data_IF_483003662456
#
_entry.id   IF_483003662456
#
_cell.length_a   1.000
_cell.length_b   1.000
_cell.length_c   1.000
_cell.angle_alpha   90.00
_cell.angle_beta   90.00
_cell.angle_gamma   90.00
#
_symmetry.space_group_name_H-M   'P 1'
#
loop_
_entity.id
_entity.type
_entity.pdbx_description
1 polymer ?
#
# COMPACT_ATOMS: atom_id res chain seq x y z
N UNK A 1 -8.63 -5.66 -12.95
CA UNK A 1 -8.00 -6.23 -11.48
C UNK A 1 -8.01 -6.22 -9.92
N UNK A 2 -8.98 -5.48 -9.65
CA UNK A 2 -8.83 -4.81 -8.23
C UNK A 2 -10.41 -5.38 -7.88
N UNK A 3 -11.10 -5.72 -8.68
CA UNK A 3 -12.29 -6.67 -8.14
C UNK A 3 -12.32 -8.30 -8.40
N UNK A 4 -11.08 -8.66 -9.10
CA UNK A 4 -10.82 -9.99 -8.96
C UNK A 4 -9.89 -10.25 -8.23
N UNK A 5 -8.84 -9.45 -7.27
CA UNK A 5 -8.14 -9.37 -5.59
C UNK A 5 -9.23 -9.90 -4.69
N UNK A 6 -10.09 -8.96 -4.88
CA UNK A 6 -10.99 -8.39 -3.06
C UNK A 6 -11.86 -9.46 -3.69
N UNK A 7 -11.82 -10.63 -4.26
CA UNK A 7 -12.81 -11.80 -4.42
C UNK A 7 -11.91 -12.98 -4.43
N UNK A 8 -10.37 -12.81 -4.17
CA UNK A 8 -9.40 -13.97 -4.01
C UNK A 8 -8.81 -13.97 -2.84
N UNK A 9 -8.68 -12.48 -2.54
CA UNK A 9 -8.02 -12.70 -1.16
C UNK A 9 -9.13 -11.65 -0.23
N UNK A 10 -9.34 -12.25 1.04
CA UNK A 10 -9.96 -11.83 1.99
C UNK A 10 -9.79 -10.91 2.96
N UNK A 11 -8.93 -10.69 3.37
CA UNK A 11 -8.43 -9.38 3.75
C UNK A 11 -7.26 -8.41 2.91
N UNK A 12 -7.34 -7.60 2.54
CA UNK A 12 -7.04 -6.96 1.56
C UNK A 12 -7.10 -5.48 2.31
N UNK A 13 -5.14 -4.62 2.80
CA UNK A 13 -5.05 -3.72 3.05
C UNK A 13 -4.42 -2.83 2.76
N UNK A 14 -4.38 -1.39 3.06
CA UNK A 14 -2.97 -0.88 2.01
C UNK A 14 -2.48 0.32 3.46
N UNK A 15 -1.09 1.00 3.06
CA UNK A 15 -1.23 1.94 3.81
C UNK A 15 -1.34 3.54 3.79
N UNK A 16 -1.27 4.02 5.08
CA UNK A 16 -2.05 5.49 4.85
C UNK A 16 -1.83 6.45 4.12
N UNK A 17 0.08 6.29 3.34
CA UNK A 17 0.63 6.61 2.66
C UNK A 17 -0.09 6.38 1.11
N UNK A 18 -0.56 5.30 0.53
CA UNK A 18 -1.35 4.82 -0.92
C UNK A 18 -2.20 5.24 -0.83
N UNK A 19 -3.42 5.24 0.30
CA UNK A 19 -4.32 6.05 0.29
C UNK A 19 -4.30 7.46 0.34
N UNK A 20 -3.47 8.03 0.68
CA UNK A 20 -3.07 9.44 0.44
C UNK A 20 -2.91 10.04 -0.63
N UNK A 21 -1.96 9.01 -1.33
CA UNK A 21 -1.69 9.13 -3.34
C UNK A 21 -2.66 8.62 -4.14
N UNK A 22 -2.99 7.69 -3.91
CA UNK A 22 -4.02 6.71 -4.78
C UNK A 22 -5.53 7.47 -4.72
N UNK A 23 -6.29 7.87 -3.21
CA UNK A 23 -7.22 8.08 -3.22
C UNK A 23 -7.33 9.71 -3.02
N UNK A 24 -6.91 10.02 -2.38
CA UNK A 24 -7.30 11.64 -1.86
C UNK A 24 -6.64 12.47 -2.72
N UNK A 25 -5.50 12.53 -3.08
CA UNK A 25 -4.86 13.22 -4.37
C UNK A 25 -5.47 12.18 -5.74
N UNK A 26 -5.76 11.62 -6.02
CA UNK A 26 -6.18 10.87 -6.96
C UNK A 26 -7.59 11.46 -7.63
N UNK A 27 -8.58 11.85 -6.29
CA UNK A 27 -9.84 12.36 -6.18
C UNK A 27 -9.62 13.57 -6.01
N UNK A 28 -8.92 14.34 -5.45
CA UNK A 28 -8.56 15.98 -6.06
C UNK A 28 -7.96 15.85 -7.86
N UNK A 29 -7.96 15.17 -8.36
CA UNK A 29 -7.35 15.15 -10.14
C UNK A 29 -8.64 14.10 -10.60
N UNK A 30 -9.77 13.74 -10.36
CA UNK A 30 -10.52 13.39 -11.19
C UNK A 30 -10.72 11.90 -11.14
N UNK A 31 -9.07 11.16 -11.27
CA UNK A 31 -9.36 10.11 -11.80
C UNK A 31 -10.43 8.88 -10.97
N UNK A 32 -10.70 8.36 -11.99
CA UNK A 32 -12.06 7.18 -11.81
C UNK A 32 -11.49 6.12 -10.80
N UNK A 33 -10.53 6.05 -10.85
CA UNK A 33 -10.10 4.70 -9.95
C UNK A 33 -9.63 5.18 -8.74
N UNK A 34 -9.01 6.30 -8.20
CA UNK A 34 -9.74 6.51 -6.94
C UNK A 34 -10.90 6.50 -5.99
N UNK A 35 -12.05 7.01 -7.40
CA UNK A 35 -13.39 6.91 -6.75
C UNK A 35 -13.44 5.24 -6.49
N UNK A 36 -13.04 4.75 -6.95
CA UNK A 36 -13.03 2.95 -7.14
C UNK A 36 -12.87 2.51 -6.14
N UNK A 37 -11.35 3.31 -5.66
CA UNK A 37 -10.38 2.65 -4.38
C UNK A 37 -11.42 2.75 -2.86
N UNK A 38 -11.73 4.06 -3.02
CA UNK A 38 -12.63 4.67 -1.94
C UNK A 38 -14.00 4.15 -1.69
N UNK A 39 -14.55 3.56 -2.82
CA UNK A 39 -15.62 2.91 -2.86
C UNK A 39 -15.29 1.23 -2.02
N UNK A 40 -14.19 0.82 -1.92
CA UNK A 40 -13.83 -0.20 -1.77
C UNK A 40 -13.38 -0.16 -0.23
N UNK A 41 -13.17 0.53 0.02
CA UNK A 41 -12.75 1.17 1.43
C UNK A 41 -13.65 1.27 2.19
N UNK A 42 -14.88 2.42 1.82
CA UNK A 42 -16.20 2.28 2.61
C UNK A 42 -17.13 0.91 3.12
N UNK A 43 -16.90 0.25 2.11
CA UNK A 43 -17.60 -1.27 1.90
C UNK A 43 -16.62 -2.18 2.34
N UNK A 44 -15.31 -1.66 3.67
CA UNK A 44 -14.98 -2.82 3.94
C UNK A 44 -14.29 -3.46 3.33
N UNK A 45 -14.00 -3.86 2.03
CA UNK A 45 -13.06 -4.48 1.40
C UNK A 45 -11.73 -4.21 1.89
N UNK A 46 -11.07 -3.13 2.02
CA UNK A 46 -9.97 -2.93 1.97
C UNK A 46 -9.57 -1.91 3.41
N UNK A 47 -8.82 -2.30 4.03
CA UNK A 47 -8.43 -1.85 5.17
C UNK A 47 -7.19 -0.70 5.43
N UNK A 48 -6.89 0.52 5.59
CA UNK A 48 -6.31 1.33 5.32
C UNK A 48 -5.68 1.22 7.06
N UNK A 49 -4.56 1.45 6.95
CA UNK A 49 -3.84 0.66 8.27
C UNK A 49 -2.27 2.17 8.61
N UNK A 50 -2.27 2.41 9.62
CA UNK A 50 -0.61 3.15 9.51
C UNK A 50 0.22 2.06 9.65
N UNK A 51 1.80 2.23 9.74
CA UNK A 51 2.51 1.75 9.70
C UNK A 51 3.25 2.35 11.57
N UNK A 52 3.21 1.49 12.20
CA UNK A 52 4.22 1.38 13.80
C UNK A 52 5.81 1.91 13.95
N UNK A 53 6.14 0.99 12.86
CA UNK A 53 8.14 1.34 12.81
C UNK A 53 8.30 2.54 12.13
N UNK A 54 8.04 4.08 12.53
CA UNK A 54 8.70 5.33 11.52
C UNK A 54 9.69 5.15 11.15
N UNK A 55 10.77 4.70 12.59
CA UNK A 55 12.01 4.33 12.16
C UNK A 55 12.56 4.23 10.86
N UNK A 56 12.44 2.92 10.99
CA UNK A 56 12.64 1.94 9.41
C UNK A 56 11.75 2.68 8.34
N UNK A 57 10.55 3.08 8.60
CA UNK A 57 10.49 3.57 7.42
C UNK A 57 10.97 4.73 7.15
N UNK A 58 11.84 6.00 8.08
CA UNK A 58 12.92 6.72 7.47
C UNK A 58 14.37 5.94 6.67
N UNK A 59 14.34 5.11 7.42
CA UNK A 59 15.42 4.06 7.22
C UNK A 59 15.92 3.77 5.30
N UNK A 60 14.22 3.09 5.14
CA UNK A 60 13.49 2.70 3.74
C UNK A 60 13.75 3.86 2.70
N UNK A 61 13.09 4.90 3.11
CA UNK A 61 13.26 6.37 2.34
C UNK A 61 14.65 6.55 2.05
N UNK A 62 15.41 6.88 3.13
CA UNK A 62 16.74 7.63 2.88
C UNK A 62 17.75 6.89 2.41
N UNK A 63 17.95 5.45 2.32
CA UNK A 63 18.71 4.80 2.46
C UNK A 63 18.80 3.87 1.22
N UNK A 64 17.45 3.39 0.78
CA UNK A 64 16.99 2.98 -0.34
C UNK A 64 16.27 3.14 -1.25
N UNK A 65 16.17 4.88 -1.42
CA UNK A 65 15.49 5.25 -2.70
C UNK A 65 13.90 5.09 -2.71
N UNK A 66 13.57 4.50 -1.33
CA UNK A 66 11.88 4.14 -1.84
C UNK A 66 10.93 5.37 -1.47
N UNK A 67 9.90 5.43 -2.24
CA UNK A 67 8.81 6.10 -1.86
C UNK A 67 7.96 5.69 -0.53
N UNK A 68 7.05 6.78 -0.52
CA UNK A 68 6.39 6.98 1.05
C UNK A 68 5.45 5.70 0.94
N UNK A 69 4.90 5.66 0.11
CA UNK A 69 3.71 4.56 0.31
C UNK A 69 4.53 3.11 -0.06
N UNK A 70 5.94 2.89 -0.32
CA UNK A 70 6.07 1.45 -1.16
C UNK A 70 6.93 1.40 0.71
N UNK A 71 7.81 2.29 1.09
CA UNK A 71 7.79 1.92 2.31
C UNK A 71 7.09 1.60 3.27
N UNK A 72 6.22 2.28 3.42
CA UNK A 72 4.77 2.03 3.95
C UNK A 72 4.46 0.72 3.79
N UNK A 73 4.18 0.31 2.73
CA UNK A 73 3.88 -1.18 2.64
C UNK A 73 4.44 -2.46 3.00
N UNK A 74 6.08 -2.52 2.38
CA UNK A 74 7.04 -3.13 3.55
C UNK A 74 7.05 -2.92 4.86
N UNK A 75 6.59 -2.09 5.58
CA UNK A 75 7.19 -2.09 7.27
C UNK A 75 5.51 -2.73 7.32
N UNK A 76 4.44 -2.73 6.68
CA UNK A 76 3.23 -2.89 7.05
C UNK A 76 3.00 -4.42 6.82
N UNK A 77 3.27 -4.75 5.77
CA UNK A 77 3.98 -6.44 5.41
C UNK A 77 4.53 -6.79 6.69
N UNK A 78 5.72 -6.33 6.91
CA UNK A 78 6.77 -7.49 8.20
C UNK A 78 5.44 -6.69 9.75
N UNK A 79 4.81 -6.09 10.14
CA UNK A 79 4.15 -5.63 11.17
C UNK A 79 2.48 -6.51 10.92
N UNK A 80 2.07 -6.68 10.12
CA UNK A 80 0.84 -7.69 10.04
C UNK A 80 1.33 -8.75 9.42
N UNK A 81 2.40 -9.55 9.68
CA UNK A 81 2.92 -10.78 9.02
C UNK A 81 1.93 -10.92 7.69
N UNK A 82 2.28 -9.85 7.23
CA UNK A 82 0.89 -10.53 5.82
C UNK A 82 1.82 -11.53 4.88
N UNK A 83 0.57 -12.53 4.28
CA UNK A 83 1.46 -13.16 3.35
C UNK A 83 1.77 -13.06 2.07
N UNK A 84 1.39 -11.91 1.38
CA UNK A 84 1.69 -11.44 0.19
C UNK A 84 1.44 -10.00 0.73
N UNK A 85 2.80 -9.11 -0.33
CA UNK A 85 2.76 -7.64 -0.58
C UNK A 85 2.43 -7.74 -2.60
N UNK A 86 1.78 -6.74 -2.31
CA UNK A 86 1.64 -6.16 -3.88
C UNK A 86 2.01 -5.42 -4.27
N UNK A 87 3.11 -5.21 -5.49
CA UNK A 87 3.76 -3.69 -5.97
C UNK A 87 3.76 -3.84 -6.89
N UNK A 88 3.88 -2.76 -7.77
CA UNK A 88 4.08 -2.85 -9.24
C UNK A 88 5.84 -2.09 -9.60
N UNK A 89 6.13 -1.78 -8.30
CA UNK A 89 7.51 -1.11 -8.64
C UNK A 89 8.90 -2.35 -8.65
N UNK A 90 9.48 -2.50 -9.67
CA UNK A 90 10.52 -4.01 -9.51
C UNK A 90 11.35 -3.64 -9.02
N UNK A 91 11.72 -2.56 -7.65
CA UNK A 91 13.04 -2.63 -6.94
C UNK A 91 13.01 -3.27 -5.81
N UNK A 92 11.65 -3.96 -5.77
CA UNK A 92 11.19 -4.16 -4.18
C UNK A 92 11.46 -5.59 -4.38
N UNK A 93 12.00 -6.23 -5.74
CA UNK A 93 12.51 -7.79 -5.84
C UNK A 93 13.94 -7.86 -5.37
N UNK A 94 14.71 -6.40 -5.52
CA UNK A 94 16.20 -6.41 -5.05
C UNK A 94 16.56 -6.81 -3.68
N UNK A 95 15.19 -6.53 -2.76
CA UNK A 95 15.12 -6.22 -1.27
C UNK A 95 15.18 -7.57 -0.93
N UNK A 96 14.62 -8.58 -1.21
CA UNK A 96 14.27 -9.98 -0.79
C UNK A 96 14.71 -11.18 -1.04
N UNK A 97 15.79 -11.09 -1.99
CA UNK A 97 17.11 -11.57 -2.68
C UNK A 97 18.64 -12.04 -2.14
N UNK A 98 18.32 -11.33 -0.94
CA UNK A 98 19.86 -11.33 -0.09
C UNK A 98 20.06 -12.33 1.14
#
# INVERSE_FOLDING_TARGET
MLGLLLKVFKHVMIPQAVYFESVEQGRKLKKMDAFLVEKRIKDGNIIVEKVNNVAEKENLMKNFNMHEGESESLILYSEKKADLLGTDDYKFKRIFLE
#
